data_IF_944466047672
#
_entry.id   IF_944466047672
#
_cell.length_a   1.000
_cell.length_b   1.000
_cell.length_c   1.000
_cell.angle_alpha   90.00
_cell.angle_beta   90.00
_cell.angle_gamma   90.00
#
_symmetry.space_group_name_H-M   'P 1'
#
loop_
_entity.id
_entity.type
_entity.pdbx_description
1 polymer ?
#
# COMPACT_ATOMS: atom_id res chain seq x y z
N UNK A 1 9.46 -23.22 23.28
CA UNK A 1 8.46 -22.61 22.97
C UNK A 1 7.76 -21.48 24.16
N UNK A 2 7.67 -21.63 24.91
CA UNK A 2 7.24 -20.36 25.82
C UNK A 2 8.33 -19.65 26.03
N UNK A 3 9.69 -19.52 26.02
CA UNK A 3 10.69 -18.51 26.16
C UNK A 3 10.29 -17.72 24.65
N UNK A 4 10.10 -18.25 23.52
CA UNK A 4 9.73 -17.62 22.23
C UNK A 4 8.37 -16.63 22.55
N UNK A 5 6.90 -17.14 22.73
CA UNK A 5 6.46 -16.52 23.47
C UNK A 5 6.04 -15.61 24.01
N UNK A 6 7.33 -15.20 25.29
CA UNK A 6 7.76 -15.05 25.93
C UNK A 6 8.26 -13.23 25.58
N UNK A 7 9.12 -13.80 24.51
CA UNK A 7 9.49 -12.82 24.01
C UNK A 7 8.72 -11.91 22.59
N UNK A 8 7.82 -12.73 22.41
CA UNK A 8 6.40 -11.99 21.78
C UNK A 8 5.46 -11.27 22.06
N UNK A 9 5.54 -11.75 24.02
CA UNK A 9 4.28 -11.10 24.33
C UNK A 9 5.00 -9.79 25.01
N UNK A 10 6.40 -9.74 24.85
CA UNK A 10 7.04 -8.60 25.46
C UNK A 10 7.24 -7.19 24.65
N UNK A 11 6.62 -7.97 23.41
CA UNK A 11 6.30 -7.31 21.85
C UNK A 11 8.08 -6.77 21.01
N UNK A 12 8.55 -7.91 20.98
CA UNK A 12 9.24 -8.20 20.15
C UNK A 12 8.91 -8.41 18.93
N UNK A 13 9.75 -8.80 17.59
CA UNK A 13 9.44 -9.41 16.38
C UNK A 13 10.45 -9.27 15.96
N UNK A 14 10.59 -10.71 14.75
CA UNK A 14 11.47 -10.98 14.44
C UNK A 14 11.77 -10.06 12.90
N UNK A 15 13.30 -9.77 13.38
CA UNK A 15 13.92 -8.98 11.43
C UNK A 15 14.35 -9.99 10.83
N UNK A 16 14.77 -11.67 10.91
CA UNK A 16 15.71 -12.24 10.69
C UNK A 16 15.04 -13.88 10.86
N UNK A 17 15.03 -14.56 10.42
CA UNK A 17 15.11 -16.17 10.41
C UNK A 17 15.56 -16.59 8.88
N UNK A 18 17.09 -17.31 10.21
CA UNK A 18 18.31 -18.27 9.15
C UNK A 18 18.53 -19.36 9.60
N UNK A 19 18.33 -20.77 8.62
CA UNK A 19 19.18 -21.93 8.62
C UNK A 19 20.64 -21.68 9.07
N UNK A 20 21.14 -22.58 10.23
CA UNK A 20 22.20 -22.69 11.13
C UNK A 20 22.67 -23.99 11.29
N UNK A 21 23.68 -24.51 10.69
CA UNK A 21 23.55 -25.95 10.91
C UNK A 21 22.13 -26.59 10.72
N UNK A 22 22.27 -27.66 11.41
CA UNK A 22 20.74 -29.07 11.78
C UNK A 22 19.56 -27.91 12.42
N UNK A 23 19.63 -26.92 12.90
CA UNK A 23 19.17 -25.76 13.28
C UNK A 23 18.30 -24.28 12.92
N UNK A 24 17.80 -23.55 13.45
CA UNK A 24 17.39 -22.44 12.99
C UNK A 24 17.42 -21.17 14.03
N UNK A 25 18.21 -20.09 13.52
CA UNK A 25 18.95 -18.63 14.39
C UNK A 25 17.45 -17.74 14.15
N UNK A 26 16.91 -17.42 14.97
CA UNK A 26 16.00 -16.36 14.83
C UNK A 26 16.71 -15.01 15.56
N UNK A 27 16.76 -14.00 14.79
CA UNK A 27 16.97 -12.40 15.23
C UNK A 27 15.63 -11.45 15.48
N UNK A 28 15.82 -11.12 16.84
CA UNK A 28 14.84 -10.11 17.04
C UNK A 28 15.30 -8.53 16.87
N UNK A 29 14.09 -8.05 17.34
CA UNK A 29 13.98 -6.49 17.10
C UNK A 29 15.16 -5.86 17.74
N UNK A 30 15.30 -6.47 18.82
CA UNK A 30 16.87 -5.62 19.54
C UNK A 30 17.94 -6.57 19.61
N UNK A 31 17.65 -7.05 18.34
CA UNK A 31 19.57 -7.61 18.10
C UNK A 31 19.98 -8.88 18.72
N UNK A 32 18.88 -8.80 19.65
CA UNK A 32 19.41 -10.58 20.72
C UNK A 32 18.93 -11.90 19.36
N UNK A 33 19.39 -12.91 19.80
CA UNK A 33 19.07 -14.16 19.25
C UNK A 33 18.44 -14.90 19.90
N UNK A 34 17.42 -16.03 19.38
CA UNK A 34 17.53 -17.42 20.23
C UNK A 34 17.81 -18.39 18.60
N UNK A 35 18.44 -19.51 18.86
CA UNK A 35 18.24 -20.72 18.50
C UNK A 35 17.94 -22.05 19.13
N UNK A 36 17.13 -22.83 17.92
CA UNK A 36 16.74 -23.70 17.89
C UNK A 36 17.26 -25.16 17.12
N UNK A 37 17.60 -25.67 17.87
CA UNK A 37 18.13 -27.03 17.31
C UNK A 37 16.95 -28.26 16.99
N UNK A 38 17.68 -28.79 16.28
CA UNK A 38 16.66 -30.05 15.93
C UNK A 38 16.38 -30.73 17.23
N UNK A 39 15.18 -31.19 17.20
CA UNK A 39 14.73 -32.38 17.85
C UNK A 39 15.17 -33.97 17.67
N UNK A 40 16.42 -34.26 18.26
CA UNK A 40 16.86 -35.86 17.87
C UNK A 40 15.88 -36.74 17.75
N UNK A 41 15.58 -37.20 16.89
CA UNK A 41 14.57 -38.58 16.75
C UNK A 41 15.62 -39.51 17.42
N UNK A 42 15.09 -41.12 18.05
CA UNK A 42 15.49 -41.73 18.41
C UNK A 42 16.58 -42.77 17.84
N UNK A 43 16.32 -42.43 16.51
CA UNK A 43 16.90 -42.98 15.30
C UNK A 43 17.80 -42.60 14.56
N UNK A 44 18.99 -42.25 14.63
CA UNK A 44 19.96 -41.13 14.65
C UNK A 44 20.60 -41.48 13.57
N UNK A 45 19.44 -40.89 12.58
CA UNK A 45 20.07 -41.01 11.02
C UNK A 45 19.62 -39.28 10.69
N UNK A 46 21.02 -38.87 10.60
CA UNK A 46 21.32 -37.25 10.02
C UNK A 46 20.46 -36.85 9.19
N UNK A 47 19.22 -36.29 9.09
CA UNK A 47 18.61 -35.87 7.89
C UNK A 47 18.42 -34.38 7.99
N UNK A 48 18.69 -33.39 6.78
CA UNK A 48 18.81 -32.01 6.82
C UNK A 48 17.55 -31.55 7.26
N UNK A 49 17.89 -30.65 8.09
CA UNK A 49 16.02 -29.53 7.96
C UNK A 49 15.71 -29.01 6.79
N UNK A 50 14.49 -29.81 6.93
CA UNK A 50 13.63 -29.59 5.33
C UNK A 50 13.65 -27.61 5.46
N UNK A 51 13.12 -26.96 3.88
CA UNK A 51 12.48 -25.81 4.36
C UNK A 51 10.98 -25.60 3.43
N UNK A 52 10.34 -25.22 4.27
CA UNK A 52 8.68 -24.77 3.57
C UNK A 52 8.81 -23.27 3.39
N UNK A 53 8.98 -22.80 2.19
CA UNK A 53 8.76 -21.52 1.33
C UNK A 53 7.23 -21.03 1.12
N UNK A 54 7.08 -20.10 0.92
CA UNK A 54 5.77 -19.60 -0.44
C UNK A 54 6.19 -18.93 -0.95
N UNK A 55 5.97 -19.55 -2.53
CA UNK A 55 6.52 -18.50 -3.96
C UNK A 55 5.38 -17.80 -3.98
N UNK A 56 6.37 -16.37 -3.86
CA UNK A 56 5.78 -15.01 -4.14
C UNK A 56 4.97 -14.43 -4.77
N UNK A 57 4.81 -15.57 -6.13
CA UNK A 57 4.12 -15.38 -7.16
C UNK A 57 2.85 -16.27 -7.04
N UNK A 58 3.03 -17.37 -6.82
CA UNK A 58 1.74 -17.85 -7.18
C UNK A 58 1.04 -18.47 -5.90
N UNK A 59 1.64 -17.97 -4.63
CA UNK A 59 1.34 -18.15 -3.32
C UNK A 59 0.82 -19.63 -2.78
N UNK A 60 1.69 -20.83 -4.15
CA UNK A 60 1.90 -21.95 -3.13
C UNK A 60 3.02 -22.05 -2.36
N UNK A 61 2.61 -23.35 -1.73
CA UNK A 61 3.42 -23.89 -0.78
C UNK A 61 4.45 -24.19 -1.36
N UNK A 62 5.98 -24.34 -1.23
CA UNK A 62 7.59 -24.90 -2.01
C UNK A 62 7.85 -25.29 -0.81
N UNK A 63 7.98 -27.11 -1.19
CA UNK A 63 8.43 -28.35 0.05
C UNK A 63 10.08 -28.47 -0.68
N UNK A 64 11.15 -28.50 0.15
CA UNK A 64 12.52 -28.71 -0.55
C UNK A 64 12.95 -28.21 -1.49
N UNK A 65 12.09 -26.79 -2.38
CA UNK A 65 12.08 -26.72 -3.71
C UNK A 65 11.31 -26.96 -5.02
N UNK A 66 10.23 -28.26 -4.51
CA UNK A 66 9.07 -28.39 -5.13
C UNK A 66 7.88 -27.62 -5.22
N UNK A 67 7.05 -27.38 -6.45
CA UNK A 67 5.91 -26.70 -5.87
C UNK A 67 4.98 -26.85 -6.09
N UNK A 68 4.18 -27.55 -4.63
CA UNK A 68 3.14 -28.24 -4.43
C UNK A 68 1.75 -28.05 -5.14
N UNK A 69 1.52 -26.92 -5.57
CA UNK A 69 0.63 -26.30 -6.29
C UNK A 69 -0.53 -25.96 -5.35
N UNK A 70 -0.59 -25.97 -3.94
CA UNK A 70 -1.37 -26.10 -3.54
C UNK A 70 -1.11 -24.49 -2.61
N UNK A 71 -2.03 -24.04 -2.68
CA UNK A 71 -1.98 -22.03 -2.55
C UNK A 71 -2.15 -21.74 -0.96
N UNK A 72 -1.13 -21.28 -0.22
CA UNK A 72 -1.13 -20.54 1.29
C UNK A 72 -2.25 -19.47 1.50
N UNK A 73 -2.68 -18.89 0.62
CA UNK A 73 -3.82 -18.07 0.42
C UNK A 73 -5.13 -19.01 0.02
N UNK A 74 -6.20 -18.87 0.78
CA UNK A 74 -7.47 -20.32 0.72
C UNK A 74 -7.81 -19.66 -0.74
N UNK A 75 -8.88 -20.79 -0.95
CA UNK A 75 -9.37 -20.19 -2.44
C UNK A 75 -10.26 -19.20 -2.39
N UNK A 76 -10.43 -17.97 -3.55
CA UNK A 76 -10.68 -16.90 -3.85
C UNK A 76 -12.08 -17.52 -3.57
N UNK A 77 -12.81 -16.73 -2.93
CA UNK A 77 -14.46 -16.97 -3.16
C UNK A 77 -15.45 -17.87 -2.38
N UNK A 78 -14.61 -18.77 -1.26
CA UNK A 78 -15.15 -19.65 -0.02
C UNK A 78 -15.12 -18.95 1.90
N UNK A 79 -15.70 -18.03 1.53
CA UNK A 79 -15.81 -17.64 3.12
C UNK A 79 -14.70 -17.24 4.28
N UNK A 80 -13.37 -17.15 3.64
CA UNK A 80 -12.33 -16.23 4.16
C UNK A 80 -11.21 -17.26 4.50
N UNK A 81 -11.72 -18.70 4.36
CA UNK A 81 -10.56 -20.14 5.04
C UNK A 81 -9.53 -20.45 5.00
N UNK A 82 -8.89 -19.61 5.67
CA UNK A 82 -7.46 -19.51 5.39
C UNK A 82 -7.25 -21.31 5.12
N UNK A 83 -6.22 -21.00 4.31
CA UNK A 83 -4.98 -22.34 4.32
C UNK A 83 -4.89 -23.32 5.19
N UNK A 84 -4.90 -24.51 5.57
CA UNK A 84 -4.04 -25.15 6.56
C UNK A 84 -2.54 -25.39 5.48
N UNK A 85 -1.71 -25.05 6.69
CA UNK A 85 -0.51 -25.00 6.35
C UNK A 85 -0.07 -26.84 6.51
N UNK A 86 1.00 -27.14 5.38
CA UNK A 86 1.70 -28.73 5.95
C UNK A 86 1.96 -28.99 7.03
N UNK A 87 2.05 -30.97 7.24
CA UNK A 87 1.99 -31.30 8.27
C UNK A 87 2.61 -32.50 7.80
N UNK A 88 3.05 -33.44 8.87
CA UNK A 88 3.89 -34.84 8.87
C UNK A 88 2.91 -35.95 8.57
N UNK A 89 2.58 -36.78 7.64
CA UNK A 89 1.81 -38.02 7.43
C UNK A 89 2.63 -39.06 8.76
N UNK A 90 1.46 -39.51 9.13
CA UNK A 90 1.92 -41.09 10.15
C UNK A 90 2.23 -41.91 9.39
N UNK A 91 1.63 -42.42 8.28
CA UNK A 91 1.75 -43.05 7.98
C UNK A 91 3.15 -43.69 6.68
N UNK A 92 3.87 -42.57 6.43
CA UNK A 92 4.23 -42.15 5.30
C UNK A 92 5.75 -41.51 5.99
N UNK A 93 5.64 -40.78 6.38
CA UNK A 93 6.48 -39.66 6.93
C UNK A 93 6.89 -38.90 5.78
N UNK A 94 5.92 -38.44 5.29
CA UNK A 94 5.89 -37.92 4.00
C UNK A 94 5.29 -36.23 4.68
N UNK A 95 5.42 -34.95 4.00
CA UNK A 95 4.68 -33.87 3.55
C UNK A 95 3.41 -34.12 3.09
N UNK A 96 2.01 -33.71 4.16
CA UNK A 96 0.74 -33.57 3.42
C UNK A 96 0.50 -32.50 3.96
N UNK A 97 0.13 -31.77 2.15
CA UNK A 97 -0.79 -30.31 2.04
C UNK A 97 -2.19 -30.91 1.90
N UNK A 98 -2.87 -29.57 2.13
CA UNK A 98 -4.51 -29.57 2.50
C UNK A 98 -5.45 -28.88 1.40
N UNK A 99 -6.80 -29.29 0.96
CA UNK A 99 -7.38 -28.59 0.20
C UNK A 99 -8.33 -28.86 0.93
N UNK A 100 -9.53 -27.63 0.88
CA UNK A 100 -10.47 -27.20 1.26
C UNK A 100 -11.57 -27.91 0.72
N UNK A 101 -12.28 -28.77 1.03
CA UNK A 101 -13.70 -29.38 1.04
C UNK A 101 -14.36 -28.92 1.21
N UNK A 102 -15.37 -28.25 -0.10
CA UNK A 102 -16.38 -27.25 0.34
C UNK A 102 -17.88 -28.26 0.68
N UNK A 103 -17.22 -29.35 -0.08
CA UNK A 103 -18.89 -30.45 0.71
C UNK A 103 -18.67 -30.88 2.00
N UNK A 104 -17.74 -31.30 2.22
CA UNK A 104 -17.47 -31.85 3.37
C UNK A 104 -17.23 -31.19 4.83
N UNK A 105 -17.30 -29.74 4.25
CA UNK A 105 -16.92 -28.25 4.74
C UNK A 105 -15.37 -28.69 6.18
N UNK A 106 -14.51 -29.22 5.23
CA UNK A 106 -13.21 -29.46 6.17
C UNK A 106 -12.35 -29.64 5.43
N UNK A 107 -10.63 -29.31 6.14
CA UNK A 107 -9.73 -29.86 4.95
C UNK A 107 -9.51 -31.27 4.34
N UNK A 108 -9.14 -31.97 3.21
CA UNK A 108 -8.79 -32.83 2.91
C UNK A 108 -6.94 -32.63 2.59
N UNK A 109 -6.23 -33.78 3.89
CA UNK A 109 -4.90 -34.04 3.31
C UNK A 109 -4.59 -34.53 2.13
N UNK A 110 -3.12 -34.67 1.87
CA UNK A 110 -2.92 -35.56 0.11
C UNK A 110 -1.46 -35.51 0.55
N UNK A 111 -1.06 -36.60 0.56
CA UNK A 111 0.25 -36.85 1.30
C UNK A 111 1.08 -36.75 -0.62
N UNK A 112 1.72 -36.11 -0.09
CA UNK A 112 2.65 -34.95 -1.24
C UNK A 112 4.02 -36.00 -1.89
N UNK A 113 4.20 -37.46 -1.36
CA UNK A 113 5.47 -37.93 -1.54
C UNK A 113 6.78 -37.45 -1.38
N UNK A 114 6.81 -36.09 -0.77
CA UNK A 114 7.99 -35.89 -0.55
C UNK A 114 8.35 -36.34 1.46
N UNK A 115 9.65 -36.61 1.16
CA UNK A 115 9.58 -37.17 2.60
C UNK A 115 9.96 -36.08 3.65
N UNK A 116 9.55 -35.90 4.83
CA UNK A 116 10.05 -34.72 5.72
C UNK A 116 11.04 -35.51 6.62
N UNK A 117 12.01 -36.05 6.51
CA UNK A 117 13.04 -36.75 7.08
C UNK A 117 13.63 -36.01 8.04
N UNK A 118 13.53 -36.46 9.50
CA UNK A 118 14.35 -35.42 10.28
C UNK A 118 13.93 -34.05 10.89
N UNK A 119 12.90 -33.72 10.17
CA UNK A 119 12.34 -32.38 10.62
C UNK A 119 11.61 -32.32 11.90
N UNK A 120 12.66 -31.47 13.04
CA UNK A 120 11.43 -31.69 13.75
C UNK A 120 10.96 -30.10 13.90
N UNK A 121 11.44 -28.98 13.28
CA UNK A 121 10.99 -28.01 13.02
C UNK A 121 10.75 -27.34 11.37
N UNK A 122 10.03 -26.76 11.06
CA UNK A 122 10.11 -25.92 9.66
C UNK A 122 8.82 -24.47 9.79
N UNK A 123 9.56 -23.58 9.15
CA UNK A 123 9.23 -22.11 9.05
C UNK A 123 8.11 -21.82 7.78
N UNK A 124 7.19 -21.66 8.44
CA UNK A 124 5.98 -20.99 7.06
C UNK A 124 6.48 -19.11 7.11
N UNK A 125 6.33 -18.91 6.15
CA UNK A 125 6.84 -17.21 5.58
C UNK A 125 5.20 -17.01 5.32
N UNK A 126 4.85 -16.05 6.46
CA UNK A 126 2.97 -15.25 6.54
C UNK A 126 3.51 -13.93 5.97
N UNK A 127 2.60 -12.94 5.73
CA UNK A 127 3.15 -11.89 5.16
C UNK A 127 3.47 -10.71 6.14
N UNK A 128 2.68 -10.87 7.66
CA UNK A 128 3.16 -10.29 8.42
C UNK A 128 3.77 -11.18 10.07
N UNK A 129 3.75 -12.19 9.88
CA UNK A 129 4.30 -12.95 10.28
C UNK A 129 4.88 -14.27 10.12
N UNK A 130 6.02 -15.22 10.70
CA UNK A 130 6.55 -16.34 10.36
C UNK A 130 5.64 -17.36 11.63
N UNK A 131 5.26 -18.93 10.79
CA UNK A 131 4.58 -19.70 11.71
C UNK A 131 5.97 -20.77 11.91
N UNK A 132 6.38 -21.04 12.65
CA UNK A 132 7.46 -21.92 13.89
C UNK A 132 6.36 -23.24 14.13
N UNK A 133 6.39 -24.09 13.23
CA UNK A 133 6.27 -25.26 13.29
C UNK A 133 7.54 -26.14 14.69
N UNK A 134 7.07 -26.74 15.44
CA UNK A 134 7.54 -27.80 16.10
C UNK A 134 6.94 -28.72 16.72
N UNK A 135 7.94 -30.03 16.50
CA UNK A 135 7.19 -31.15 16.51
C UNK A 135 6.97 -31.39 18.27
N UNK A 136 5.91 -31.95 18.82
CA UNK A 136 5.93 -32.30 20.04
C UNK A 136 5.73 -33.44 20.98
N UNK A 137 6.78 -34.46 20.51
CA UNK A 137 7.23 -35.44 20.88
C UNK A 137 8.88 -35.97 19.96
N UNK A 138 9.38 -36.84 20.38
CA UNK A 138 10.73 -36.90 20.13
C UNK A 138 10.45 -37.99 18.67
N UNK A 139 9.61 -38.71 18.12
CA UNK A 139 9.41 -39.23 17.04
C UNK A 139 8.60 -38.17 16.04
N UNK A 140 8.43 -36.80 16.27
CA UNK A 140 7.73 -36.15 15.12
C UNK A 140 6.09 -36.14 15.35
N UNK A 141 5.47 -37.28 16.20
CA UNK A 141 4.66 -37.88 15.85
C UNK A 141 3.55 -36.73 16.48
N UNK A 142 2.13 -36.02 15.85
CA UNK A 142 1.06 -35.13 15.89
C UNK A 142 1.32 -33.84 15.30
N UNK A 143 0.20 -33.29 15.49
CA UNK A 143 0.15 -31.77 15.04
C UNK A 143 1.82 -30.94 15.81
N UNK A 144 2.40 -30.32 15.34
CA UNK A 144 3.36 -29.68 15.88
C UNK A 144 2.71 -28.46 16.51
N UNK A 145 3.49 -28.39 17.52
CA UNK A 145 3.16 -26.98 18.20
C UNK A 145 3.59 -25.28 17.41
N UNK A 146 2.23 -24.55 17.35
CA UNK A 146 2.85 -23.22 16.17
C UNK A 146 3.08 -22.35 17.22
N UNK A 147 3.65 -21.68 16.25
CA UNK A 147 4.59 -20.43 17.31
C UNK A 147 4.24 -19.26 16.46
N UNK A 148 3.25 -18.10 16.32
CA UNK A 148 3.64 -16.80 15.38
C UNK A 148 4.29 -15.65 15.60
N UNK A 149 5.49 -15.46 15.40
CA UNK A 149 6.14 -14.85 15.13
C UNK A 149 6.39 -13.73 14.29
N UNK A 150 5.87 -12.42 14.94
CA UNK A 150 5.79 -11.14 14.57
C UNK A 150 6.75 -10.91 13.37
N UNK A 151 6.82 -10.10 12.22
CA UNK A 151 7.66 -9.27 11.52
C UNK A 151 7.87 -7.93 11.43
N UNK A 152 7.28 -7.40 12.23
CA UNK A 152 6.67 -6.06 13.00
C UNK A 152 5.83 -5.96 14.18
N UNK A 153 6.13 -5.14 14.66
CA UNK A 153 5.35 -4.59 16.16
C UNK A 153 3.81 -5.19 15.78
N UNK A 154 3.36 -5.85 16.51
CA UNK A 154 1.38 -6.28 16.25
C UNK A 154 0.80 -4.81 16.27
N UNK A 155 0.51 -4.90 15.55
CA UNK A 155 -0.98 -4.37 15.46
C UNK A 155 -2.19 -4.54 16.13
N UNK A 156 -2.92 -3.59 17.11
CA UNK A 156 -3.24 -4.34 18.31
C UNK A 156 -5.16 -3.50 18.08
N UNK A 157 -4.63 -2.40 17.47
CA UNK A 157 -6.43 -1.43 16.60
C UNK A 157 -5.97 -0.53 15.35
N UNK A 158 -7.50 -0.79 14.86
CA UNK A 158 -7.22 -0.12 13.48
C UNK A 158 -8.74 1.07 13.42
N UNK A 159 -8.02 2.13 12.95
CA UNK A 159 -9.16 2.83 13.00
C UNK A 159 -9.21 3.44 11.21
N UNK A 160 -10.27 3.19 10.12
CA UNK A 160 -10.61 3.40 9.39
C UNK A 160 -10.82 4.88 9.17
N UNK A 161 -10.58 5.85 8.18
CA UNK A 161 -10.89 6.92 8.18
C UNK A 161 -10.89 7.73 6.77
N UNK A 162 -11.58 8.94 6.89
CA UNK A 162 -10.87 9.44 5.25
C UNK A 162 -10.25 10.97 5.96
N UNK A 163 -9.30 11.55 4.79
CA UNK A 163 -8.59 12.72 5.50
C UNK A 163 -8.68 13.51 4.41
N UNK A 164 -9.30 14.85 4.82
CA UNK A 164 -10.10 15.60 3.72
C UNK A 164 -9.34 16.59 4.60
N UNK A 165 -8.70 17.60 3.55
CA UNK A 165 -7.86 19.23 4.07
C UNK A 165 -7.28 19.09 5.75
N UNK A 166 -6.83 18.28 5.92
CA UNK A 166 -5.80 17.95 7.16
C UNK A 166 -6.76 17.42 7.93
N UNK A 167 -8.21 17.29 7.74
CA UNK A 167 -9.42 16.70 8.62
C UNK A 167 -9.37 14.75 9.02
N UNK A 168 -9.84 14.56 9.88
CA UNK A 168 -10.13 12.91 9.92
C UNK A 168 -11.54 13.06 9.81
N UNK A 169 -12.46 12.72 8.63
CA UNK A 169 -13.46 12.42 8.62
C UNK A 169 -13.77 10.99 8.44
N UNK A 170 -14.98 10.26 8.61
CA UNK A 170 -15.63 8.69 8.69
C UNK A 170 -15.42 8.75 7.47
N UNK A 171 -15.44 7.19 7.58
CA UNK A 171 -14.18 6.31 6.34
C UNK A 171 -15.70 6.14 5.52
N UNK A 172 -15.15 6.93 4.71
CA UNK A 172 -15.59 7.29 3.02
C UNK A 172 -14.68 6.56 2.08
N UNK A 173 -15.28 5.27 0.79
CA UNK A 173 -14.06 5.11 0.06
C UNK A 173 -15.69 5.29 -1.38
N UNK A 174 -15.47 5.86 -2.53
CA UNK A 174 -16.37 5.75 -3.65
C UNK A 174 -15.12 4.91 -4.60
N UNK A 175 -15.82 3.57 -5.22
CA UNK A 175 -15.35 2.97 -6.19
C UNK A 175 -15.96 3.29 -7.36
N UNK A 176 -15.05 3.86 -7.96
CA UNK A 176 -15.82 4.24 -9.43
C UNK A 176 -15.40 3.07 -10.55
N UNK A 177 -16.58 2.30 -11.64
CA UNK A 177 -16.12 1.59 -12.66
C UNK A 177 -16.99 2.09 -13.65
N UNK A 178 -16.24 1.54 -14.98
CA UNK A 178 -17.08 1.57 -16.25
C UNK A 178 -17.87 0.63 -16.78
N UNK A 179 -18.81 0.98 -17.76
CA UNK A 179 -19.56 -0.25 -18.76
C UNK A 179 -18.60 -0.99 -19.09
N UNK A 180 -18.72 -2.17 -19.40
CA UNK A 180 -18.08 -3.00 -20.59
C UNK A 180 -17.43 -2.14 -21.24
N UNK A 181 -16.30 -2.28 -22.06
CA UNK A 181 -15.74 -1.97 -23.19
C UNK A 181 -16.21 -2.39 -24.85
N UNK A 182 -16.86 -1.21 -25.61
CA UNK A 182 -17.39 -1.88 -26.42
C UNK A 182 -16.48 -2.72 -28.17
N UNK A 183 -15.28 -2.16 -27.48
CA UNK A 183 -13.75 -2.11 -28.29
C UNK A 183 -12.60 -2.37 -27.77
N UNK A 184 -11.00 -2.77 -28.42
CA UNK A 184 -10.26 -3.06 -27.75
C UNK A 184 -9.90 -1.14 -27.56
N UNK A 185 -9.46 -0.76 -26.22
CA UNK A 185 -8.61 0.60 -26.14
C UNK A 185 -7.07 0.35 -26.03
N UNK A 186 -6.64 1.18 -26.28
CA UNK A 186 -5.16 1.42 -26.13
C UNK A 186 -4.77 2.87 -25.24
N UNK A 187 -4.00 2.52 -24.04
CA UNK A 187 -3.80 4.06 -23.56
C UNK A 187 -2.33 3.52 -23.05
N UNK A 188 -1.29 4.13 -23.24
CA UNK A 188 -0.47 4.12 -22.28
C UNK A 188 0.65 3.10 -22.82
N UNK A 189 0.76 2.61 -23.52
CA UNK A 189 1.06 1.01 -24.56
C UNK A 189 0.77 -0.09 -23.75
N UNK A 190 -0.41 0.14 -22.92
CA UNK A 190 -1.66 -1.15 -22.69
C UNK A 190 -2.49 -1.06 -23.38
N UNK A 191 -3.20 -2.04 -23.67
CA UNK A 191 -4.16 -3.02 -24.56
C UNK A 191 -5.23 -3.15 -23.99
N UNK A 192 -6.08 -2.40 -23.35
CA UNK A 192 -7.53 -2.92 -22.70
C UNK A 192 -8.04 -3.39 -23.15
N UNK A 193 -9.00 -4.80 -23.28
CA UNK A 193 -9.84 -5.14 -24.00
C UNK A 193 -11.29 -5.39 -24.01
N UNK A 194 -11.77 -5.44 -25.22
CA UNK A 194 -12.95 -5.76 -25.65
C UNK A 194 -13.39 -6.36 -25.02
N UNK A 195 -14.88 -6.57 -23.98
CA UNK A 195 -15.75 -6.37 -23.22
C UNK A 195 -14.87 -6.50 -21.42
N UNK A 196 -13.90 -5.86 -21.17
CA UNK A 196 -13.02 -5.57 -20.23
C UNK A 196 -14.08 -4.57 -19.47
N UNK A 197 -14.03 -4.50 -17.85
CA UNK A 197 -14.47 -3.07 -16.76
C UNK A 197 -13.35 -2.59 -17.06
N UNK A 198 -13.07 -1.30 -16.79
CA UNK A 198 -12.03 -0.15 -16.42
C UNK A 198 -12.70 -0.06 -15.38
N UNK A 199 -11.51 0.40 -13.90
CA UNK A 199 -11.79 0.28 -12.63
C UNK A 199 -10.54 1.70 -12.05
N UNK A 200 -11.15 2.49 -11.88
CA UNK A 200 -10.80 4.04 -11.01
C UNK A 200 -9.21 2.72 -10.22
N UNK A 201 -8.16 3.56 -10.27
CA UNK A 201 -6.90 3.17 -9.12
C UNK A 201 -6.66 4.59 -8.09
N UNK A 202 -7.60 5.38 -8.13
CA UNK A 202 -7.66 6.19 -7.19
C UNK A 202 -8.44 6.00 -5.92
N UNK A 203 -9.24 5.26 -5.45
CA UNK A 203 -9.86 5.35 -3.90
C UNK A 203 -9.02 5.03 -3.13
N UNK A 204 -9.53 6.18 -2.59
CA UNK A 204 -8.17 5.96 -1.37
C UNK A 204 -9.00 6.01 0.06
N UNK A 205 -8.37 5.50 0.69
CA UNK A 205 -8.84 4.83 2.29
C UNK A 205 -7.55 5.69 3.42
N UNK A 206 -7.63 5.99 4.16
CA UNK A 206 -6.69 6.28 5.35
C UNK A 206 -6.74 5.36 6.49
N UNK A 207 -6.08 5.02 7.32
CA UNK A 207 -5.93 4.01 8.63
C UNK A 207 -5.08 4.47 9.53
N UNK A 208 -5.60 4.90 10.96
CA UNK A 208 -4.92 4.89 11.82
C UNK A 208 -4.58 3.76 12.56
N UNK A 209 -3.25 3.33 12.66
CA UNK A 209 -3.01 1.96 13.28
C UNK A 209 -1.90 2.63 14.71
N UNK A 210 -2.39 1.40 15.65
CA UNK A 210 -1.96 1.16 17.04
C UNK A 210 -1.24 -0.18 16.94
N UNK A 211 0.06 -0.26 18.01
CA UNK A 211 0.93 1.03 18.44
C UNK A 211 1.36 1.66 17.41
N UNK A 212 1.65 3.19 17.47
CA UNK A 212 1.82 3.79 16.04
C UNK A 212 3.64 3.74 15.67
N UNK A 213 4.30 3.13 16.11
CA UNK A 213 5.12 2.36 15.51
C UNK A 213 4.97 1.02 14.99
N UNK A 214 3.95 0.81 14.65
CA UNK A 214 4.04 -0.61 13.97
C UNK A 214 3.89 -0.18 12.44
N UNK A 215 4.85 -0.85 11.64
CA UNK A 215 4.99 -0.75 10.30
C UNK A 215 3.99 -1.31 9.77
N UNK A 216 2.94 -0.79 9.02
CA UNK A 216 1.73 -1.01 8.41
C UNK A 216 2.20 -1.70 7.32
N UNK A 217 3.04 -1.58 7.11
CA UNK A 217 3.64 -1.85 5.69
C UNK A 217 4.42 -2.95 5.76
N UNK A 218 4.00 -4.04 6.47
CA UNK A 218 3.96 -5.10 6.48
C UNK A 218 2.78 -5.97 6.59
N UNK A 219 1.72 -5.41 6.64
CA UNK A 219 0.48 -6.42 6.77
C UNK A 219 -0.39 -6.27 5.40
N UNK A 220 -0.62 -7.30 5.28
CA UNK A 220 -2.08 -7.29 4.76
C UNK A 220 -3.33 -6.80 4.56
N UNK A 221 -4.07 -6.18 3.92
CA UNK A 221 -5.39 -5.67 4.64
C UNK A 221 -6.27 -5.79 3.07
N UNK A 222 -7.82 -5.72 4.07
CA UNK A 222 -8.85 -5.82 3.27
C UNK A 222 -10.21 -5.21 3.97
N UNK A 223 -11.12 -5.16 2.69
CA UNK A 223 -12.22 -4.80 3.71
C UNK A 223 -12.97 -5.74 4.00
N UNK A 224 -13.97 -6.17 5.10
CA UNK A 224 -14.53 -6.89 4.89
C UNK A 224 -16.11 -7.18 5.59
N UNK A 225 -17.06 -7.61 5.41
CA UNK A 225 -18.55 -7.11 5.97
C UNK A 225 -18.53 -7.98 7.02
N UNK A 226 -19.67 -8.11 7.92
CA UNK A 226 -19.65 -8.75 9.05
C UNK A 226 -20.34 -9.64 8.70
N UNK A 227 -20.63 -10.09 7.38
CA UNK A 227 -20.76 -11.20 6.76
C UNK A 227 -19.52 -12.41 6.73
N UNK A 228 -18.42 -11.96 6.46
CA UNK A 228 -17.25 -12.34 6.36
C UNK A 228 -16.88 -12.18 4.34
N UNK A 229 -18.02 -11.43 4.13
CA UNK A 229 -17.85 -10.91 2.73
C UNK A 229 -16.50 -10.42 2.28
N UNK A 230 -15.51 -10.46 1.34
CA UNK A 230 -13.91 -9.70 1.02
C UNK A 230 -13.95 -8.94 -0.23
N UNK A 231 -14.82 -8.38 -0.98
CA UNK A 231 -14.80 -7.19 -2.68
C UNK A 231 -13.46 -6.60 -2.53
N UNK A 232 -12.75 -6.30 -1.55
CA UNK A 232 -11.60 -5.56 -1.93
C UNK A 232 -10.51 -5.82 -1.14
N UNK A 233 -9.53 -5.38 -2.07
CA UNK A 233 -8.31 -5.46 -1.67
C UNK A 233 -7.55 -3.87 -1.23
N UNK A 234 -6.69 -3.97 -0.22
CA UNK A 234 -6.43 -2.77 0.58
C UNK A 234 -4.92 -2.55 0.47
N UNK A 235 -4.06 -2.04 -0.53
CA UNK A 235 -2.95 -2.07 -0.59
C UNK A 235 -1.96 -0.59 -0.51
N UNK A 236 -0.86 -0.23 -0.37
CA UNK A 236 0.11 0.72 -1.08
C UNK A 236 -0.30 1.63 0.46
N UNK A 237 0.25 0.55 1.69
CA UNK A 237 -0.09 1.78 2.94
C UNK A 237 1.55 2.59 2.74
N UNK A 238 1.15 4.27 2.56
CA UNK A 238 2.08 4.98 2.39
C UNK A 238 2.00 6.14 4.15
N UNK A 239 3.01 6.25 4.68
CA UNK A 239 2.66 7.01 5.88
C UNK A 239 2.28 8.79 5.35
N UNK A 240 1.50 9.08 5.62
CA UNK A 240 0.21 10.21 5.90
C UNK A 240 1.54 11.19 5.90
N UNK A 241 1.41 12.19 4.92
CA UNK A 241 2.91 13.52 5.22
C UNK A 241 1.67 14.91 4.96
N UNK A 242 0.56 15.23 5.63
CA UNK A 242 -0.21 16.06 5.46
C UNK A 242 1.06 17.40 6.20
N UNK A 243 1.12 18.61 6.01
CA UNK A 243 1.87 19.57 6.46
C UNK A 243 1.24 19.99 7.44
N UNK A 244 0.10 20.55 7.64
CA UNK A 244 -0.72 20.70 8.63
C UNK A 244 -0.59 19.98 10.33
N UNK A 245 0.22 20.65 11.17
CA UNK A 245 -0.06 20.56 12.48
C UNK A 245 -0.96 19.55 12.57
N UNK A 246 -1.22 18.34 13.62
CA UNK A 246 -0.52 19.16 15.74
C UNK A 246 0.89 19.23 15.26
N UNK A 247 1.46 20.22 14.80
CA UNK A 247 2.72 20.98 14.99
C UNK A 247 3.60 21.08 13.86
N UNK A 248 4.41 22.42 12.81
CA UNK A 248 5.04 22.51 12.29
C UNK A 248 6.48 22.09 12.25
N UNK A 249 6.26 20.74 11.07
CA UNK A 249 7.69 20.54 10.37
C UNK A 249 7.26 19.63 9.91
N UNK A 250 7.64 18.81 8.09
CA UNK A 250 7.77 17.82 7.40
C UNK A 250 7.43 16.99 7.79
N UNK A 251 7.37 16.11 8.99
CA UNK A 251 7.32 15.14 9.70
C UNK A 251 6.53 13.84 9.77
N UNK A 252 6.72 12.53 9.04
CA UNK A 252 5.72 11.40 8.39
C UNK A 252 4.59 11.52 10.19
N UNK A 253 3.64 11.38 9.69
CA UNK A 253 2.56 11.35 11.08
C UNK A 253 2.44 10.25 11.17
N UNK A 254 2.71 10.00 12.25
CA UNK A 254 2.92 8.29 13.13
C UNK A 254 1.62 8.03 12.97
N UNK A 255 1.44 6.26 13.03
CA UNK A 255 0.61 5.44 13.23
C UNK A 255 -0.76 6.08 12.10
N UNK A 256 -0.07 6.82 11.07
CA UNK A 256 -1.48 7.17 9.90
C UNK A 256 -0.97 6.99 8.70
N UNK A 257 -1.92 5.99 7.92
CA UNK A 257 -1.50 5.45 6.77
C UNK A 257 -2.53 6.18 5.58
N UNK A 258 -2.34 6.50 4.51
CA UNK A 258 -2.87 6.57 2.89
C UNK A 258 -2.54 5.19 2.61
N UNK A 259 -3.89 4.83 2.37
CA UNK A 259 -4.18 3.36 1.29
C UNK A 259 -4.44 3.62 0.01
N UNK A 260 -4.54 1.91 -0.62
CA UNK A 260 -5.57 2.58 -1.77
C UNK A 260 -6.50 1.10 -1.63
N UNK A 261 -7.71 1.38 -2.05
CA UNK A 261 -8.81 0.51 -2.01
C UNK A 261 -8.93 -0.20 -3.42
N UNK A 262 -9.01 -1.76 -3.88
CA UNK A 262 -8.96 -2.16 -5.05
C UNK A 262 -10.30 -3.33 -5.13
N UNK A 263 -11.04 -3.19 -6.56
CA UNK A 263 -11.75 -3.97 -6.41
C UNK A 263 -10.83 -5.76 -6.49
N UNK A 264 -11.18 -6.85 -5.39
CA UNK A 264 -10.30 -8.00 -5.69
C UNK A 264 -10.73 -8.70 -6.90
N UNK A 265 -12.01 -8.67 -7.22
CA UNK A 265 -12.20 -8.87 -8.62
C UNK A 265 -13.37 -8.05 -9.46
N UNK A 266 -13.28 -8.20 -10.91
CA UNK A 266 -14.24 -7.40 -11.57
C UNK A 266 -15.82 -7.98 -11.62
N UNK A 267 -15.80 -8.63 -11.22
CA UNK A 267 -16.88 -9.41 -10.82
C UNK A 267 -18.03 -8.96 -9.48
N UNK A 268 -16.93 -8.21 -8.44
CA UNK A 268 -17.24 -7.71 -7.79
C UNK A 268 -18.26 -6.60 -8.30
N UNK A 269 -18.12 -5.88 -8.85
CA UNK A 269 -18.37 -4.55 -9.61
C UNK A 269 -19.68 -4.24 -9.56
N UNK A 270 -20.14 -3.41 -8.71
CA UNK A 270 -22.04 -3.10 -8.66
C UNK A 270 -22.68 -3.88 -7.70
N UNK A 271 -21.97 -4.61 -6.82
CA UNK A 271 -22.39 -5.62 -5.62
C UNK A 271 -22.27 -5.89 -4.62
N UNK A 272 -20.98 -4.79 -4.26
CA UNK A 272 -20.01 -4.58 -3.49
C UNK A 272 -19.92 -3.12 -2.57
N UNK A 273 -21.53 -2.52 -2.69
CA UNK A 273 -21.68 -1.48 -1.84
C UNK A 273 -22.11 -1.48 -0.75
N UNK A 274 -21.87 -0.84 0.53
CA UNK A 274 -22.26 -1.51 1.64
C UNK A 274 -20.92 -1.04 3.17
N UNK A 275 -21.29 -1.71 3.64
CA UNK A 275 -20.23 -1.10 5.30
C UNK A 275 -19.42 -2.21 5.47
N UNK A 276 -18.02 -1.97 5.55
CA UNK A 276 -16.92 -2.82 5.68
C UNK A 276 -16.50 -2.55 7.06
N UNK A 277 -15.15 -3.06 7.73
CA UNK A 277 -14.54 -3.16 8.30
C UNK A 277 -12.84 -3.10 7.60
N UNK A 278 -11.81 -2.32 7.67
CA UNK A 278 -10.62 -2.56 7.82
C UNK A 278 -9.83 -3.76 8.35
N UNK A 279 -9.70 -4.94 7.98
CA UNK A 279 -9.12 -5.85 8.45
C UNK A 279 -7.55 -6.47 8.12
N UNK A 280 -7.01 -6.82 9.12
CA UNK A 280 -5.37 -7.53 8.96
C UNK A 280 -5.56 -8.88 9.93
N UNK A 281 -4.47 -9.83 9.45
CA UNK A 281 -4.04 -10.20 10.26
C UNK A 281 -3.03 -9.99 10.99
N UNK A 282 -2.67 -10.36 12.14
CA UNK A 282 -0.99 -10.54 13.15
C UNK A 282 -0.50 -11.99 13.83
N UNK A 283 0.40 -11.78 14.18
CA UNK A 283 0.51 -12.60 14.98
C UNK A 283 -0.63 -13.33 16.18
N UNK A 284 -1.06 -12.56 16.57
CA UNK A 284 -2.24 -12.25 17.90
C UNK A 284 -3.74 -12.62 17.41
N UNK A 285 -3.81 -12.67 16.23
CA UNK A 285 -5.37 -12.83 15.58
C UNK A 285 -5.53 -11.86 14.24
N UNK A 286 -6.70 -11.90 13.78
CA UNK A 286 -7.72 -10.99 13.03
C UNK A 286 -7.68 -9.65 14.24
N UNK A 287 -7.33 -8.69 13.54
CA UNK A 287 -7.71 -6.94 13.98
C UNK A 287 -8.62 -6.41 12.67
N UNK A 288 -9.41 -5.95 13.41
CA UNK A 288 -10.84 -5.31 12.59
C UNK A 288 -10.93 -3.87 13.50
N UNK A 289 -10.72 -2.84 12.17
CA UNK A 289 -11.85 -1.65 12.78
C UNK A 289 -13.18 -1.76 12.90
N UNK A 290 -13.82 -0.88 13.35
CA UNK A 290 -15.10 -0.84 13.55
C UNK A 290 -15.92 -0.93 12.47
N UNK A 291 -17.12 -1.79 11.73
CA UNK A 291 -18.00 -2.12 11.07
C UNK A 291 -18.22 -0.55 10.09
N UNK A 292 -17.51 0.85 9.91
CA UNK A 292 -18.15 1.79 9.66
C UNK A 292 -17.46 2.72 8.37
N UNK A 293 -16.42 1.54 7.42
CA UNK A 293 -15.88 1.98 6.14
C UNK A 293 -17.12 1.83 5.27
N UNK A 294 -17.50 3.15 4.75
CA UNK A 294 -19.29 3.19 4.21
C UNK A 294 -18.34 2.77 2.68
N UNK A 295 -18.59 2.11 1.45
CA UNK A 295 -18.55 1.66 0.25
C UNK A 295 -19.34 1.51 -0.46
N UNK A 296 -19.41 3.03 -1.35
CA UNK A 296 -19.95 3.55 -2.13
C UNK A 296 -19.63 2.79 -3.94
N UNK A 297 -20.23 2.42 -4.51
CA UNK A 297 -20.20 1.90 -5.45
C UNK A 297 -21.28 2.95 -6.67
N UNK A 298 -20.22 3.40 -7.94
CA UNK A 298 -20.42 4.24 -8.69
C UNK A 298 -20.42 3.80 -10.30
N UNK A 299 -21.49 3.30 -10.78
CA UNK A 299 -21.07 2.86 -12.45
C UNK A 299 -21.52 4.52 -13.26
N UNK A 300 -20.34 4.45 -13.93
CA UNK A 300 -20.13 5.63 -15.02
C UNK A 300 -20.67 4.99 -16.14
N UNK A 301 -21.50 6.17 -17.21
CA UNK A 301 -21.50 5.95 -18.18
C UNK A 301 -21.38 6.94 -19.48
N UNK A 302 -21.11 7.81 -19.20
CA UNK A 302 -20.39 8.83 -19.48
C UNK A 302 -19.79 10.40 -18.55
N UNK A 303 -18.48 10.68 -19.08
CA UNK A 303 -17.77 11.50 -19.09
C UNK A 303 -17.35 12.55 -19.69
N UNK A 304 -17.89 13.77 -19.67
CA UNK A 304 -17.60 14.86 -20.62
C UNK A 304 -16.27 15.49 -19.26
N UNK A 305 -15.03 15.85 -19.83
CA UNK A 305 -13.73 16.72 -19.42
C UNK A 305 -14.03 17.69 -19.84
N UNK A 306 -14.21 19.05 -18.81
CA UNK A 306 -14.27 20.04 -19.08
C UNK A 306 -13.58 21.21 -18.84
N UNK A 307 -12.41 21.42 -18.30
CA UNK A 307 -11.47 21.89 -17.89
C UNK A 307 -10.21 21.20 -16.62
N UNK A 308 -9.09 21.05 -17.05
CA UNK A 308 -8.69 21.02 -16.03
C UNK A 308 -7.55 22.04 -15.63
N UNK A 309 -7.38 22.39 -13.97
CA UNK A 309 -6.70 23.13 -13.21
C UNK A 309 -5.30 23.70 -13.97
N UNK A 310 -5.48 24.88 -13.98
CA UNK A 310 -3.86 25.37 -14.20
C UNK A 310 -3.28 25.82 -12.65
N UNK A 311 -1.85 25.26 -12.61
CA UNK A 311 -1.23 25.13 -11.23
C UNK A 311 -0.64 25.74 -11.28
N UNK A 312 0.26 26.47 -9.69
CA UNK A 312 1.25 27.04 -9.76
C UNK A 312 2.05 26.92 -8.71
N UNK A 313 3.34 27.05 -8.41
CA UNK A 313 4.57 26.53 -7.43
C UNK A 313 5.88 27.99 -7.20
N UNK A 314 6.30 28.06 -6.12
CA UNK A 314 7.62 28.52 -6.41
C UNK A 314 8.40 27.79 -7.22
N UNK A 315 9.38 28.63 -7.71
CA UNK A 315 10.60 28.06 -7.86
C UNK A 315 11.71 26.87 -7.22
N UNK A 316 12.11 26.33 -7.20
CA UNK A 316 12.55 25.07 -6.79
C UNK A 316 12.17 24.13 -5.57
N UNK A 317 10.87 24.37 -5.77
CA UNK A 317 9.58 23.24 -4.87
C UNK A 317 9.56 22.62 -5.95
N UNK A 318 8.85 21.47 -5.46
CA UNK A 318 8.30 20.20 -6.30
C UNK A 318 6.47 20.80 -6.20
N UNK A 319 5.89 20.18 -7.47
CA UNK A 319 4.92 20.01 -7.32
C UNK A 319 4.14 19.38 -7.77
N UNK A 320 3.11 18.65 -6.92
CA UNK A 320 2.26 17.42 -7.43
C UNK A 320 1.16 18.24 -8.71
N UNK A 321 1.43 17.44 -9.87
CA UNK A 321 0.88 17.88 -10.99
C UNK A 321 -0.50 16.76 -11.10
N UNK A 322 -0.99 15.61 -9.95
CA UNK A 322 -2.50 15.13 -10.01
C UNK A 322 -3.44 16.45 -9.55
N UNK A 323 -3.04 17.88 -8.95
CA UNK A 323 -3.85 18.43 -8.71
C UNK A 323 -4.70 19.42 -9.76
N UNK A 324 -4.28 19.05 -10.61
CA UNK A 324 -4.87 19.66 -12.54
C UNK A 324 -6.23 19.12 -12.36
N UNK A 325 -7.02 17.28 -12.23
CA UNK A 325 -7.64 17.12 -11.76
C UNK A 325 -8.49 17.72 -11.24
N UNK A 326 -8.15 18.34 -10.05
CA UNK A 326 -9.34 19.32 -9.03
C UNK A 326 -9.57 20.49 -9.47
N UNK A 327 -10.81 20.97 -9.68
CA UNK A 327 -11.24 22.36 -10.24
C UNK A 327 -12.93 22.58 -9.99
N UNK A 328 -13.41 23.67 -9.85
CA UNK A 328 -14.97 24.05 -9.06
C UNK A 328 -15.87 23.39 -10.12
N UNK A 329 -15.11 23.23 -10.93
CA UNK A 329 -15.93 22.34 -12.43
C UNK A 329 -15.75 21.12 -13.43
N UNK A 330 -14.40 20.64 -13.04
CA UNK A 330 -13.58 19.62 -13.56
C UNK A 330 -13.91 18.97 -14.83
N UNK A 331 -15.55 18.20 -15.01
CA UNK A 331 -15.92 17.23 -15.36
C UNK A 331 -17.51 17.31 -15.26
N UNK A 332 -18.19 16.21 -16.21
CA UNK A 332 -19.41 16.29 -15.90
C UNK A 332 -19.66 14.92 -15.91
N UNK A 333 -19.59 14.34 -15.00
CA UNK A 333 -20.23 12.59 -15.24
C UNK A 333 -21.58 12.51 -15.01
N UNK A 334 -21.78 11.39 -15.80
CA UNK A 334 -23.76 11.46 -16.19
C UNK A 334 -24.57 12.35 -15.61
N UNK A 335 -24.14 13.44 -16.51
CA UNK A 335 -24.82 15.04 -16.27
C UNK A 335 -24.72 15.52 -15.06
N UNK A 336 -23.84 15.46 -14.20
CA UNK A 336 -23.70 16.05 -12.91
C UNK A 336 -22.43 16.47 -12.60
N UNK A 337 -21.91 17.86 -12.90
CA UNK A 337 -21.12 18.41 -12.68
C UNK A 337 -20.12 18.00 -11.38
N UNK A 338 -19.06 17.55 -12.29
CA UNK A 338 -17.92 17.16 -9.95
C UNK A 338 -16.85 17.86 -10.31
N UNK A 339 -16.53 18.56 -9.29
CA UNK A 339 -15.25 19.10 -8.89
C UNK A 339 -13.76 18.32 -9.17
N UNK A 340 -13.94 16.88 -8.91
CA UNK A 340 -12.83 16.22 -8.70
C UNK A 340 -12.82 15.06 -9.83
N UNK A 341 -12.02 14.91 -10.75
CA UNK A 341 -12.03 14.25 -11.28
C UNK A 341 -11.12 12.60 -11.34
N UNK A 342 -10.36 12.76 -10.35
CA UNK A 342 -9.66 11.37 -9.67
C UNK A 342 -10.42 10.14 -9.59
N UNK A 343 -11.56 9.87 -9.57
CA UNK A 343 -12.02 9.20 -8.88
C UNK A 343 -12.73 8.44 -9.92
N UNK A 344 -12.34 8.56 -11.40
CA UNK A 344 -12.92 8.22 -12.70
C UNK A 344 -11.63 7.97 -13.10
N UNK A 345 -10.25 7.82 -13.00
CA UNK A 345 -8.94 7.72 -13.81
C UNK A 345 -8.60 6.37 -13.75
N UNK A 346 -8.37 5.86 -14.56
CA UNK A 346 -7.76 4.15 -14.88
C UNK A 346 -6.14 4.42 -14.81
N UNK A 347 -6.00 5.10 -16.14
CA UNK A 347 -4.22 5.77 -15.75
C UNK A 347 -4.19 6.80 -16.39
N UNK A 348 -2.75 7.68 -16.03
CA UNK A 348 -2.85 8.87 -16.58
C UNK A 348 -1.23 8.80 -16.73
N UNK A 349 -0.42 9.78 -17.16
CA UNK A 349 0.85 10.11 -17.10
C UNK A 349 1.04 11.83 -17.60
N UNK A 350 2.15 12.28 -17.61
CA UNK A 350 2.27 13.77 -18.27
C UNK A 350 3.30 14.01 -18.36
N UNK A 351 3.72 14.91 -19.68
CA UNK A 351 4.76 15.32 -20.58
C UNK A 351 4.89 16.36 -20.81
N UNK A 352 5.93 16.87 -20.63
CA UNK A 352 6.44 18.27 -21.43
C UNK A 352 6.27 18.42 -22.60
N UNK A 353 5.17 19.28 -23.16
CA UNK A 353 4.97 19.75 -24.49
C UNK A 353 6.27 20.39 -25.15
N UNK A 354 6.80 21.62 -24.13
CA UNK A 354 7.90 21.90 -25.39
C UNK A 354 9.33 21.81 -24.22
N UNK A 355 10.44 20.96 -24.74
CA UNK A 355 10.87 20.38 -24.30
C UNK A 355 12.10 22.37 -24.37
N UNK A 356 12.06 22.53 -25.04
CA UNK A 356 13.25 23.93 -25.26
C UNK A 356 12.78 24.70 -24.04
N UNK A 357 11.20 25.18 -23.99
CA UNK A 357 11.02 26.03 -22.81
C UNK A 357 11.23 25.33 -21.49
N UNK A 358 10.99 24.13 -21.58
CA UNK A 358 11.37 23.65 -20.18
C UNK A 358 13.02 23.54 -19.82
N UNK A 359 13.86 23.29 -21.12
CA UNK A 359 15.41 23.65 -20.45
C UNK A 359 15.74 24.84 -20.18
N UNK A 360 14.90 25.94 -20.68
CA UNK A 360 15.36 27.44 -20.21
C UNK A 360 15.10 27.61 -19.03
N UNK A 361 13.84 26.92 -18.43
CA UNK A 361 13.27 27.31 -17.03
C UNK A 361 14.16 26.26 -16.05
N UNK A 362 15.09 25.15 -16.61
CA UNK A 362 15.58 23.77 -15.77
C UNK A 362 14.38 23.12 -15.24
N UNK A 363 13.52 22.77 -16.10
CA UNK A 363 12.15 22.20 -15.33
C UNK A 363 12.38 20.79 -16.20
N UNK A 364 12.01 19.80 -14.71
CA UNK A 364 11.90 18.49 -14.84
C UNK A 364 10.52 18.17 -14.03
N UNK A 365 10.05 16.83 -14.66
CA UNK A 365 8.79 16.24 -14.60
C UNK A 365 9.70 14.28 -14.10
N UNK A 366 9.22 14.03 -12.38
CA UNK A 366 9.73 12.84 -12.04
C UNK A 366 8.00 12.19 -11.52
N UNK A 367 7.60 11.67 -12.26
CA UNK A 367 6.43 10.59 -11.92
C UNK A 367 5.51 11.74 -12.26
N UNK A 368 4.73 12.18 -10.92
CA UNK A 368 3.55 12.89 -10.87
C UNK A 368 4.45 14.32 -10.26
N UNK A 369 5.50 14.33 -9.56
CA UNK A 369 5.95 16.07 -9.88
C UNK A 369 6.53 16.50 -10.69
N UNK A 370 6.84 17.95 -10.80
CA UNK A 370 7.61 18.88 -11.33
C UNK A 370 8.09 19.88 -10.97
N UNK A 371 9.39 20.21 -11.15
CA UNK A 371 9.99 21.45 -10.21
C UNK A 371 10.74 22.26 -11.19
N UNK A 372 11.20 23.34 -11.16
CA UNK A 372 12.29 24.34 -12.17
C UNK A 372 13.01 25.33 -11.21
N UNK A 373 13.63 25.98 -12.04
CA UNK A 373 14.69 26.61 -11.40
C UNK A 373 14.29 27.80 -11.42
N UNK A 374 13.98 28.18 -12.44
CA UNK A 374 13.66 29.82 -12.91
C UNK A 374 12.44 30.07 -13.01
N UNK A 375 11.91 31.01 -12.74
CA UNK A 375 10.37 31.59 -12.83
C UNK A 375 10.14 31.84 -14.31
N UNK A 376 8.58 31.44 -14.78
CA UNK A 376 8.11 31.34 -16.14
C UNK A 376 6.79 30.02 -15.88
N UNK A 377 6.46 30.15 -17.39
CA UNK A 377 5.11 29.07 -17.76
C UNK A 377 5.75 28.10 -18.46
N UNK A 378 4.82 26.97 -18.35
CA UNK A 378 5.40 25.77 -19.41
C UNK A 378 3.84 25.30 -19.31
N UNK A 379 4.15 24.82 -20.71
CA UNK A 379 2.56 23.89 -20.78
C UNK A 379 2.92 22.56 -20.44
N UNK A 380 1.94 21.35 -20.05
CA UNK A 380 2.20 20.16 -19.67
C UNK A 380 1.16 19.33 -20.45
N UNK A 381 0.93 18.15 -20.90
CA UNK A 381 0.31 17.75 -21.86
C UNK A 381 0.19 16.49 -20.40
N UNK A 382 -1.39 16.17 -20.10
CA UNK A 382 -2.37 15.50 -19.12
C UNK A 382 -2.59 14.53 -20.27
N UNK A 383 -2.24 13.01 -20.33
CA UNK A 383 -3.05 12.18 -20.76
C UNK A 383 -3.65 11.29 -20.02
N UNK A 384 -4.76 10.69 -20.28
CA UNK A 384 -5.56 9.79 -19.42
C UNK A 384 -6.44 9.27 -20.06
N UNK A 385 -6.53 7.87 -19.30
CA UNK A 385 -8.06 6.73 -19.56
C UNK A 385 -9.05 7.03 -18.57
N UNK A 386 -9.92 7.43 -18.90
CA UNK A 386 -11.02 7.31 -17.62
C UNK A 386 -11.66 5.80 -17.83
N UNK A 387 -12.42 5.80 -16.54
CA UNK A 387 -13.17 4.39 -16.44
C UNK A 387 -14.50 4.13 -17.48
N UNK A 388 -14.62 5.16 -18.01
CA UNK A 388 -15.60 5.01 -19.13
C UNK A 388 -15.24 4.69 -20.75
N UNK A 389 -13.71 4.86 -20.60
CA UNK A 389 -13.16 4.11 -21.90
C UNK A 389 -12.58 5.26 -22.45
N UNK A 390 -13.30 7.16 -21.95
CA UNK A 390 -12.53 8.06 -22.87
C UNK A 390 -11.08 8.05 -22.62
N UNK A 391 -10.74 8.14 -24.02
CA UNK A 391 -8.90 8.69 -23.98
C UNK A 391 -8.36 9.80 -24.36
N UNK A 392 -7.50 10.80 -23.48
CA UNK A 392 -6.87 11.64 -24.27
C UNK A 392 -5.66 11.10 -24.25
N UNK A 393 -4.67 10.65 -24.97
CA UNK A 393 -3.61 10.54 -25.53
C UNK A 393 -2.99 11.50 -26.68
N UNK A 394 -1.61 11.87 -26.66
CA UNK A 394 -0.50 11.91 -27.47
C UNK A 394 -1.39 13.49 -28.07
N UNK A 395 -2.07 13.68 -29.51
CA UNK A 395 -2.03 14.44 -29.87
C UNK A 395 -3.75 15.55 -29.75
N UNK A 396 -4.30 14.16 -28.65
CA UNK A 396 -5.62 14.08 -28.27
C UNK A 396 -5.31 14.91 -26.75
N UNK A 397 -4.21 14.62 -25.98
CA UNK A 397 -3.62 15.15 -24.50
C UNK A 397 -4.59 16.36 -24.42
N UNK A 398 -5.46 16.78 -23.74
CA UNK A 398 -5.32 18.53 -22.73
C UNK A 398 -4.05 18.85 -22.28
N UNK A 399 -4.17 20.16 -22.60
CA UNK A 399 -2.89 20.97 -22.03
C UNK A 399 -3.08 21.65 -20.89
N UNK A 400 -2.39 21.95 -19.41
CA UNK A 400 -2.35 22.43 -18.57
C UNK A 400 -1.25 23.34 -18.51
N UNK A 401 -1.43 24.77 -18.42
CA UNK A 401 -0.17 25.85 -18.04
C UNK A 401 0.19 25.63 -16.45
N UNK A 402 1.50 25.23 -16.04
CA UNK A 402 2.22 25.28 -14.58
C UNK A 402 3.10 26.55 -14.81
N UNK A 403 2.71 27.43 -13.74
CA UNK A 403 3.34 28.48 -13.62
C UNK A 403 4.74 28.58 -12.38
N UNK A 404 5.74 28.79 -12.55
CA UNK A 404 6.86 28.86 -11.38
C UNK A 404 6.92 30.64 -11.08
N UNK A 405 6.81 30.64 -10.00
CA UNK A 405 6.65 31.85 -9.05
C UNK A 405 8.19 32.34 -8.43
N UNK A 406 8.40 33.58 -9.32
CA UNK A 406 9.24 33.92 -8.56
C UNK A 406 9.45 34.23 -7.04
N UNK A 407 10.74 34.03 -6.24
CA UNK A 407 10.99 33.63 -4.47
C UNK A 407 11.73 34.94 -4.45
N UNK A 408 11.79 36.20 -3.92
CA UNK A 408 12.58 37.05 -3.75
C UNK A 408 12.76 36.44 -2.57
N UNK A 409 14.51 36.48 -2.25
CA UNK A 409 15.46 36.28 -1.17
C UNK A 409 14.84 36.85 -0.08
N UNK A 410 14.70 36.41 0.73
CA UNK A 410 14.54 37.13 2.58
C UNK A 410 15.90 37.83 2.59
N UNK A 411 16.51 38.83 2.68
CA UNK A 411 17.51 39.96 2.78
C UNK A 411 17.16 40.33 4.28
N UNK A 412 18.51 40.04 5.55
CA UNK A 412 17.92 41.11 6.50
C UNK A 412 19.26 41.85 6.43
N UNK A 413 18.94 43.60 6.29
CA UNK A 413 19.57 44.81 6.34
C UNK A 413 20.33 44.76 7.59
N UNK A 414 21.66 44.70 7.03
CA UNK A 414 22.50 44.93 8.38
C UNK A 414 22.29 46.19 8.85
N UNK A 415 23.29 46.55 10.71
CA UNK A 415 23.18 47.80 11.15
C UNK A 415 23.79 49.15 9.58
N UNK A 416 22.52 49.72 9.72
CA UNK A 416 23.01 51.13 8.54
C UNK A 416 23.87 52.15 9.55
N UNK A 417 25.13 52.47 9.79
CA UNK A 417 25.62 53.39 10.00
C UNK A 417 25.18 54.57 9.09
N UNK A 418 25.01 55.97 9.79
CA UNK A 418 25.01 56.77 9.32
C UNK A 418 26.19 57.88 9.72
N UNK A 419 27.13 58.87 9.20
CA UNK A 419 28.31 59.67 9.71
C UNK A 419 27.29 60.78 9.18
N UNK A 420 27.16 61.97 10.14
CA UNK A 420 27.01 63.18 9.42
C UNK A 420 27.73 64.27 9.68
N UNK A 421 28.49 64.51 8.58
CA UNK A 421 29.47 65.49 8.48
C UNK A 421 28.88 66.81 8.40
N UNK A 422 29.56 67.76 9.81
CA UNK A 422 29.07 69.19 9.73
C UNK A 422 29.22 70.40 8.66
N UNK A 423 29.50 69.43 7.22
CA UNK A 423 30.01 70.20 5.88
C UNK A 423 28.14 71.23 5.44
N UNK A 424 26.88 70.86 5.49
CA UNK A 424 25.74 71.26 5.18
C UNK A 424 24.75 71.33 6.19
N UNK A 425 25.11 72.56 7.54
CA UNK A 425 24.20 72.79 8.84
C UNK A 425 22.61 72.53 8.25
N UNK A 426 22.21 72.97 7.17
CA UNK A 426 20.72 73.16 6.62
C UNK A 426 20.19 71.61 6.31
N UNK A 427 21.02 70.96 5.63
CA UNK A 427 20.18 70.07 5.05
C UNK A 427 19.11 68.92 5.85
N UNK A 428 17.79 69.36 5.85
CA UNK A 428 16.98 68.43 6.37
C UNK A 428 16.61 67.51 5.17
N UNK A 429 16.70 65.97 6.30
CA UNK A 429 16.24 65.04 5.63
C UNK A 429 14.66 64.62 5.81
N UNK A 430 13.88 64.75 4.93
CA UNK A 430 12.11 64.28 5.51
C UNK A 430 12.48 62.79 5.60
N UNK A 431 11.86 62.55 7.05
CA UNK A 431 11.62 61.15 7.47
C UNK A 431 11.18 60.06 6.12
N UNK A 432 10.18 60.61 5.44
CA UNK A 432 9.54 60.40 4.10
C UNK A 432 10.35 60.06 3.17
N UNK A 433 11.72 60.14 2.52
CA UNK A 433 12.58 60.14 1.96
C UNK A 433 13.68 59.19 2.12
N UNK A 434 13.48 58.21 3.49
CA UNK A 434 14.33 56.83 3.51
C UNK A 434 13.10 55.98 3.70
N UNK A 435 13.63 55.37 2.04
CA UNK A 435 12.88 53.96 1.62
C UNK A 435 13.90 52.66 2.02
#
# INVERSE_FOLDING_TARGET
ISDLQAKVGDGKFVTNVVKNGDGITITWSDNTTSTIGTIKGDKGDKGDAATITIDPVTKNFIINNEDTGICSEGKNGVNGINAKAPSISKETGNWVTYEWDAEKNDYVGTDTGISAMGASTYVVDKTSYWELHVATSENGEGEPAVIKLPKAASITSLKAVSINDGRIEAANVTMSYGKALGADVKFNNVTYKKDAILLSQTSTLSAIVNPQDADATKYAYILSDSKGNMPFKVTNPVANMTEDALTRAASVNKGVFDMTVEYLSTANCGKSAGTYALTTETADGLVASAYDVKVTEKAVSAITVTSLKALSVDINKELDLIGCFKNTAVATVDGTAVADLTPYIVDYYFEIADKTAAANLGATISGNTIKAEKAGSLNIKVNYLLVNGTVAEAAAAKTITVTFIYVAPSTTLGDVEWTVNKTNADFFLPLGDIQ
#
